data_IF_294807162122
#
_entry.id   IF_294807162122
#
_cell.length_a   1.000
_cell.length_b   1.000
_cell.length_c   1.000
_cell.angle_alpha   90.00
_cell.angle_beta   90.00
_cell.angle_gamma   90.00
#
_symmetry.space_group_name_H-M   'P 1'
#
loop_
_entity.id
_entity.type
_entity.pdbx_description
1 polymer ?
#
# COMPACT_ATOMS: atom_id res chain seq x y z
N UNK A 1 13.21 17.96 3.85
CA UNK A 1 11.58 18.37 2.92
C UNK A 1 11.22 16.99 3.65
N UNK A 2 10.29 17.15 4.15
CA UNK A 2 8.96 16.05 4.79
C UNK A 2 8.65 16.02 3.14
N UNK A 3 8.03 14.51 2.11
CA UNK A 3 6.95 14.89 0.87
C UNK A 3 5.50 14.99 1.65
N UNK A 4 4.70 15.94 0.71
CA UNK A 4 3.83 16.35 0.69
C UNK A 4 2.81 15.29 1.27
N UNK A 5 2.09 15.33 2.59
CA UNK A 5 0.79 14.01 2.45
C UNK A 5 0.16 13.80 1.52
N UNK A 6 -0.48 12.75 1.18
CA UNK A 6 -1.43 12.23 0.00
C UNK A 6 -2.98 12.44 0.34
N UNK A 7 -3.99 13.33 0.27
CA UNK A 7 -5.30 13.09 -0.16
C UNK A 7 -5.42 11.91 -0.35
N UNK A 8 -7.10 11.19 -0.44
CA UNK A 8 -7.45 9.84 -0.74
C UNK A 8 -7.56 10.18 -2.39
N UNK A 9 -7.71 11.30 -2.64
CA UNK A 9 -8.33 11.93 -3.89
C UNK A 9 -6.72 11.62 -4.59
N UNK A 10 -6.06 12.36 -4.15
CA UNK A 10 -4.66 11.95 -4.73
C UNK A 10 -4.07 10.86 -4.74
N UNK A 11 -4.28 9.96 -3.72
CA UNK A 11 -3.70 7.96 -3.73
C UNK A 11 -4.69 7.38 -4.95
N UNK A 12 -5.91 8.12 -5.24
CA UNK A 12 -6.80 7.76 -6.14
C UNK A 12 -6.18 7.55 -7.32
N UNK A 13 -5.28 9.46 -8.13
CA UNK A 13 -5.17 9.21 -9.19
C UNK A 13 -3.94 9.13 -9.44
N UNK A 14 -3.34 8.62 -8.62
CA UNK A 14 -1.96 7.92 -9.21
C UNK A 14 -1.88 6.36 -9.08
N UNK A 15 -3.07 6.05 -8.35
CA UNK A 15 -3.11 4.40 -8.52
C UNK A 15 -4.52 3.93 -8.05
N UNK A 16 -5.56 4.24 -9.67
CA UNK A 16 -7.07 4.16 -9.46
C UNK A 16 -6.90 2.65 -8.98
N UNK A 17 -6.59 2.01 -9.22
CA UNK A 17 -6.87 0.67 -8.93
C UNK A 17 -6.72 0.62 -6.81
N UNK A 18 -6.41 1.52 -6.52
CA UNK A 18 -6.62 1.13 -5.02
C UNK A 18 -7.58 1.95 -4.64
N UNK A 19 -8.17 2.82 -5.43
CA UNK A 19 -9.57 3.22 -5.16
C UNK A 19 -10.94 2.25 -5.34
N UNK A 20 -10.82 1.03 -5.69
CA UNK A 20 -12.22 0.18 -6.12
C UNK A 20 -12.79 -0.37 -4.61
N UNK A 21 -13.50 0.20 -4.57
CA UNK A 21 -14.61 -1.01 -3.15
C UNK A 21 -14.33 -2.66 -3.45
N UNK A 22 -14.62 -2.61 -4.60
CA UNK A 22 -14.96 -4.61 -5.06
C UNK A 22 -14.05 -5.38 -5.62
N UNK A 23 -13.56 -6.42 -5.51
CA UNK A 23 -12.81 -7.36 -6.46
C UNK A 23 -13.15 -7.51 -7.75
N UNK A 24 -12.48 -7.62 -8.48
CA UNK A 24 -12.53 -8.19 -9.93
C UNK A 24 -13.59 -9.14 -9.70
N UNK A 25 -14.52 -9.11 -11.14
CA UNK A 25 -15.12 -10.19 -11.23
C UNK A 25 -14.71 -11.74 -11.19
N UNK A 26 -15.62 -12.42 -11.33
CA UNK A 26 -14.69 -13.89 -11.05
C UNK A 26 -13.85 -14.58 -9.95
N UNK A 27 -13.93 -13.75 -9.15
CA UNK A 27 -13.22 -14.19 -7.54
C UNK A 27 -14.22 -15.78 -6.86
N UNK A 28 -14.02 -15.86 -6.35
CA UNK A 28 -14.53 -17.31 -5.95
C UNK A 28 -14.72 -16.70 -4.27
N UNK A 29 -16.32 -17.70 -3.95
CA UNK A 29 -16.80 -17.29 -2.87
C UNK A 29 -15.99 -17.16 -1.54
N UNK A 30 -14.47 -18.08 -1.90
CA UNK A 30 -13.71 -17.92 -0.70
C UNK A 30 -13.08 -16.63 -0.34
N UNK A 31 -12.71 -15.74 -1.56
CA UNK A 31 -12.03 -14.49 -1.72
C UNK A 31 -12.76 -13.46 -0.55
N UNK A 32 -11.53 -13.20 0.05
CA UNK A 32 -11.83 -11.95 1.54
C UNK A 32 -11.07 -10.61 0.45
N UNK A 33 -12.30 -9.71 0.22
CA UNK A 33 -11.62 -8.05 -0.37
C UNK A 33 -11.28 -7.93 0.73
N UNK A 34 -10.27 -7.03 1.07
CA UNK A 34 -9.53 -5.79 1.35
C UNK A 34 -9.67 -4.14 1.29
N UNK A 35 -10.40 -3.45 1.45
CA UNK A 35 -10.80 -2.31 0.66
C UNK A 35 -9.13 -0.91 1.01
N UNK A 36 -7.78 -1.14 -0.03
CA UNK A 36 -7.20 -0.06 0.19
C UNK A 36 -7.41 1.24 0.88
N UNK A 37 -8.63 1.77 0.34
CA UNK A 37 -8.78 2.93 1.40
C UNK A 37 -8.89 3.01 2.57
N UNK A 38 -9.46 1.84 3.14
CA UNK A 38 -10.43 1.74 4.85
C UNK A 38 -9.08 1.25 4.98
N UNK A 39 -8.07 0.56 5.05
CA UNK A 39 -6.96 0.44 5.55
C UNK A 39 -5.76 1.66 5.39
N UNK A 40 -5.88 2.52 4.30
CA UNK A 40 -5.22 3.99 4.74
C UNK A 40 -5.75 4.89 5.28
N UNK A 41 -7.07 4.43 5.72
CA UNK A 41 -7.72 5.76 6.63
C UNK A 41 -7.28 4.97 8.13
N UNK A 42 -7.45 3.72 8.53
CA UNK A 42 -7.00 3.34 9.71
C UNK A 42 -5.35 3.80 10.22
N UNK A 43 -4.36 3.42 8.70
CA UNK A 43 -2.90 3.63 8.83
C UNK A 43 -2.99 5.33 9.58
N UNK A 44 -3.56 6.01 8.39
CA UNK A 44 -3.83 7.98 9.27
C UNK A 44 -3.99 8.27 10.40
N UNK A 45 -5.15 7.48 11.15
CA UNK A 45 -5.80 7.14 12.40
C UNK A 45 -4.35 7.06 13.04
N UNK A 46 -3.79 6.04 12.76
CA UNK A 46 -2.38 5.47 13.87
C UNK A 46 -1.09 6.08 13.17
N UNK A 47 -1.13 7.41 12.59
CA UNK A 47 0.01 8.46 12.32
C UNK A 47 1.05 7.93 11.66
N UNK A 48 0.30 7.07 10.42
CA UNK A 48 0.79 6.82 9.73
C UNK A 48 0.32 7.36 8.08
N UNK A 49 1.44 8.30 7.46
CA UNK A 49 0.63 9.42 6.54
C UNK A 49 1.20 8.82 5.02
N UNK A 50 0.41 8.64 4.32
CA UNK A 50 0.42 8.25 2.86
C UNK A 50 1.48 9.71 2.28
N UNK A 51 2.90 9.14 1.87
CA UNK A 51 3.26 10.05 0.74
C UNK A 51 3.65 9.53 -0.49
N UNK A 52 3.23 8.21 -0.58
CA UNK A 52 3.39 8.02 -2.72
C UNK A 52 2.66 7.06 -2.54
N UNK A 53 1.74 6.66 -3.74
CA UNK A 53 1.42 5.80 -4.40
C UNK A 53 1.57 5.77 -5.80
N UNK A 54 1.34 4.55 -6.23
CA UNK A 54 1.92 3.69 -7.39
C UNK A 54 0.87 2.30 -7.82
N UNK A 55 0.89 2.26 -9.36
CA UNK A 55 0.59 0.48 -9.36
C UNK A 55 1.12 0.30 -10.25
N UNK A 56 0.71 -1.27 -10.97
CA UNK A 56 1.57 -1.99 -11.90
C UNK A 56 0.43 -1.50 -12.87
N UNK A 57 1.60 -1.53 -14.20
CA UNK A 57 0.84 -2.06 -15.73
C UNK A 57 0.16 -2.96 -15.92
N UNK A 58 -1.13 -2.79 -16.63
CA UNK A 58 -1.76 -4.12 -16.91
C UNK A 58 -1.41 -4.40 -18.56
N UNK A 59 -1.03 -5.65 -18.49
CA UNK A 59 -1.16 -6.40 -19.64
C UNK A 59 -2.43 -6.82 -20.19
N UNK A 60 -3.40 -7.16 -19.31
CA UNK A 60 -4.48 -7.94 -19.62
C UNK A 60 -5.95 -7.23 -19.04
N UNK A 61 -6.47 -6.53 -19.93
CA UNK A 61 -7.62 -5.12 -20.45
C UNK A 61 -8.59 -5.37 -18.68
N UNK A 62 -8.84 -6.87 -18.92
CA UNK A 62 -9.99 -6.91 -17.44
C UNK A 62 -9.27 -6.76 -16.36
N UNK A 63 -7.79 -6.67 -16.24
CA UNK A 63 -7.46 -6.31 -15.02
C UNK A 63 -7.24 -4.93 -14.59
N UNK A 64 -7.49 -3.72 -15.55
CA UNK A 64 -7.47 -2.66 -15.27
C UNK A 64 -8.51 -2.12 -14.09
N UNK A 65 -8.05 -1.25 -13.38
CA UNK A 65 -9.08 -1.18 -11.99
C UNK A 65 -8.62 -1.60 -10.36
N UNK A 66 -7.87 -3.04 -10.87
CA UNK A 66 -7.82 -4.38 -9.78
C UNK A 66 -6.37 -4.65 -9.73
N UNK A 67 -5.41 -3.89 -10.35
CA UNK A 67 -4.01 -4.24 -10.64
C UNK A 67 -3.20 -4.09 -8.96
N UNK A 68 -2.10 -4.92 -8.76
CA UNK A 68 -1.40 -4.88 -7.42
C UNK A 68 -0.70 -2.79 -7.73
N UNK A 69 -1.13 -2.20 -6.28
CA UNK A 69 -0.88 -1.50 -6.14
C UNK A 69 -0.50 -0.75 -4.68
N UNK A 70 0.38 0.17 -4.50
CA UNK A 70 1.52 0.25 -3.94
C UNK A 70 1.13 1.40 -2.84
N UNK A 71 1.09 2.10 -1.45
CA UNK A 71 0.55 2.88 -0.69
C UNK A 71 2.10 2.89 0.37
N UNK A 72 2.98 4.13 -0.11
CA UNK A 72 3.90 4.11 0.90
C UNK A 72 3.66 5.48 1.85
N UNK A 73 4.01 5.39 3.40
CA UNK A 73 3.65 5.46 4.81
C UNK A 73 4.96 6.34 5.63
N UNK A 74 4.85 7.78 5.83
CA UNK A 74 5.85 8.08 6.35
C UNK A 74 5.17 8.69 7.96
N UNK A 75 6.07 8.51 9.03
CA UNK A 75 5.49 8.63 10.62
C UNK A 75 6.53 9.57 10.96
N UNK A 76 5.57 11.28 11.43
CA UNK A 76 6.79 12.03 12.02
C UNK A 76 7.71 11.64 12.85
N UNK A 77 8.99 11.82 13.65
CA UNK A 77 9.56 11.48 14.38
C UNK A 77 10.37 10.39 14.10
N UNK A 78 10.06 9.78 12.95
CA UNK A 78 10.75 8.18 12.42
C UNK A 78 11.92 8.46 11.21
N UNK A 79 12.50 9.67 11.75
CA UNK A 79 13.77 9.97 10.83
C UNK A 79 15.01 10.37 11.21
N UNK A 80 15.97 9.89 11.32
CA UNK A 80 17.33 10.25 11.99
C UNK A 80 18.22 9.99 11.22
N UNK A 81 19.84 10.99 11.13
CA UNK A 81 20.54 10.75 10.95
C UNK A 81 20.79 10.18 9.20
N UNK A 82 19.79 11.16 8.21
CA UNK A 82 19.74 10.19 6.96
C UNK A 82 19.14 9.42 6.84
N UNK A 83 18.25 8.42 7.74
CA UNK A 83 17.84 7.16 7.74
C UNK A 83 16.15 7.55 7.97
N UNK A 84 15.41 6.98 7.39
CA UNK A 84 13.62 7.16 7.81
C UNK A 84 13.00 5.89 7.83
N UNK A 85 12.14 5.54 8.87
CA UNK A 85 11.29 4.49 8.67
C UNK A 85 9.79 4.62 8.05
N UNK A 86 9.97 3.92 6.97
CA UNK A 86 8.82 3.96 6.32
C UNK A 86 8.35 2.48 6.35
N UNK A 87 6.51 2.30 6.16
CA UNK A 87 6.07 1.38 5.55
C UNK A 87 5.32 1.12 4.38
N UNK A 88 5.02 -0.25 3.88
CA UNK A 88 4.89 -0.08 2.90
C UNK A 88 3.59 -1.21 2.43
N UNK A 89 2.64 -0.64 2.00
CA UNK A 89 1.42 -1.59 1.77
C UNK A 89 1.30 -2.08 0.09
N UNK A 90 1.01 -2.88 0.14
CA UNK A 90 0.68 -3.92 -1.07
C UNK A 90 -0.86 -4.31 -0.93
N UNK A 91 -1.57 -4.19 -2.08
CA UNK A 91 -2.40 -4.75 -2.29
C UNK A 91 -3.00 -5.31 -3.80
N UNK A 92 -3.93 -6.05 -4.02
CA UNK A 92 -4.26 -6.10 -5.23
C UNK A 92 -5.58 -6.59 -4.85
N UNK A 93 -6.75 -6.31 -6.20
CA UNK A 93 -8.37 -6.84 -6.38
C UNK A 93 -8.32 -7.13 -7.21
N UNK A 94 -7.20 -8.27 -8.16
CA UNK A 94 -7.06 -9.08 -9.59
C UNK A 94 -6.74 -10.71 -8.83
N UNK A 95 -6.38 -10.80 -7.36
CA UNK A 95 -5.81 -12.11 -6.93
C UNK A 95 -4.08 -12.24 -7.35
N UNK A 96 -3.68 -10.96 -7.63
CA UNK A 96 -2.45 -10.83 -8.12
C UNK A 96 -1.46 -10.89 -6.99
N UNK A 97 -1.95 -10.03 -5.61
CA UNK A 97 -0.46 -9.98 -4.89
C UNK A 97 -1.65 -10.17 -3.34
N UNK A 98 -0.96 -10.32 -2.24
CA UNK A 98 -1.65 -10.34 -1.21
C UNK A 98 -1.92 -8.97 -0.22
N UNK A 99 -2.71 -8.61 0.50
CA UNK A 99 -2.38 -7.39 1.52
C UNK A 99 -1.27 -7.84 2.24
N UNK A 100 -0.24 -6.16 2.09
CA UNK A 100 0.92 -7.07 2.89
C UNK A 100 1.43 -5.54 3.35
N UNK A 101 1.90 -5.08 4.95
CA UNK A 101 2.03 -4.20 5.51
C UNK A 101 4.15 -4.24 5.84
N UNK A 102 4.52 -3.64 5.30
CA UNK A 102 5.99 -3.96 5.01
C UNK A 102 7.02 -2.84 5.96
N UNK A 103 7.03 -3.19 7.18
CA UNK A 103 8.30 -1.78 7.72
C UNK A 103 9.33 -1.88 7.54
N UNK A 104 10.38 -0.93 7.17
CA UNK A 104 11.57 -1.10 7.03
C UNK A 104 12.46 0.54 7.07
N UNK A 105 13.75 0.09 7.29
CA UNK A 105 14.88 1.50 7.68
C UNK A 105 15.27 2.14 5.79
N UNK A 106 14.96 3.29 5.77
CA UNK A 106 14.86 3.78 4.14
C UNK A 106 16.29 4.85 4.10
N UNK A 107 17.56 4.57 4.13
CA UNK A 107 18.70 5.19 3.39
C UNK A 107 18.48 5.82 2.25
N UNK A 108 18.64 7.54 2.27
CA UNK A 108 18.70 8.21 1.19
C UNK A 108 20.39 7.38 0.86
N UNK A 109 20.52 6.71 -0.22
CA UNK A 109 22.00 6.42 -0.72
C UNK A 109 22.40 6.89 -1.60
N UNK A 110 21.24 7.50 -2.86
CA UNK A 110 22.03 8.22 -4.07
C UNK A 110 19.87 8.91 -4.05
N UNK A 111 20.25 10.05 -4.84
CA UNK A 111 19.09 11.09 -5.50
C UNK A 111 18.48 9.93 -5.89
N UNK A 112 18.29 8.37 -6.54
CA UNK A 112 17.59 7.39 -7.07
C UNK A 112 16.60 6.80 -6.47
N UNK A 113 16.80 6.83 -5.08
CA UNK A 113 15.89 6.21 -3.94
C UNK A 113 16.66 4.79 -3.93
N UNK A 114 17.52 3.89 -4.36
CA UNK A 114 17.71 2.68 -4.10
C UNK A 114 17.43 2.87 -2.11
N UNK A 115 16.97 1.33 -1.94
CA UNK A 115 16.95 0.54 -0.87
C UNK A 115 17.80 -0.47 0.21
N UNK A 116 17.95 0.08 0.72
CA UNK A 116 18.90 -0.83 1.98
C UNK A 116 17.72 -1.24 2.74
N UNK A 117 17.17 -2.28 2.79
CA UNK A 117 16.32 -2.36 3.62
C UNK A 117 16.33 -3.64 4.82
N UNK A 118 16.97 -3.59 5.91
CA UNK A 118 16.49 -4.20 7.60
C UNK A 118 15.12 -4.45 7.32
N UNK A 119 14.68 -5.31 7.03
CA UNK A 119 13.20 -5.59 7.45
C UNK A 119 12.69 -5.82 8.73
N UNK A 120 11.97 -4.68 9.32
CA UNK A 120 11.77 -4.80 10.66
C UNK A 120 10.57 -5.13 11.32
N UNK A 121 9.74 -5.51 10.39
CA UNK A 121 8.21 -5.69 10.28
C UNK A 121 7.38 -6.27 9.14
N UNK A 122 7.22 -6.99 8.93
CA UNK A 122 6.03 -7.79 7.78
C UNK A 122 5.32 -8.51 8.13
N UNK A 123 4.40 -7.93 7.84
CA UNK A 123 2.47 -8.66 7.95
C UNK A 123 2.30 -8.97 6.66
N UNK A 124 1.58 -10.48 6.53
CA UNK A 124 0.89 -10.26 5.20
C UNK A 124 -0.36 -11.13 5.52
N UNK A 125 -1.66 -10.83 4.57
CA UNK A 125 -3.18 -11.63 4.57
C UNK A 125 -3.18 -11.98 3.51
N UNK A 126 -3.26 -13.18 3.35
CA UNK A 126 -4.08 -13.78 2.08
C UNK A 126 -5.08 -13.21 1.93
N UNK A 127 -5.80 -12.88 0.65
CA UNK A 127 -7.51 -12.93 0.68
C UNK A 127 -8.41 -14.22 0.81
N UNK A 128 -8.30 -14.50 1.73
CA UNK A 128 -8.84 -16.07 2.71
C UNK A 128 -8.89 -15.97 4.05
N UNK A 129 -10.35 -15.58 4.76
CA UNK A 129 -10.49 -15.63 5.61
C UNK A 129 -10.43 -14.08 6.52
N UNK A 130 -10.20 -14.01 5.63
CA UNK A 130 -10.31 -12.18 6.22
C UNK A 130 -12.01 -11.65 6.91
N UNK A 131 -11.99 -11.23 7.92
CA UNK A 131 -13.39 -10.80 8.58
C UNK A 131 -12.99 -9.46 8.98
N UNK A 132 -13.66 -8.06 8.22
CA UNK A 132 -13.52 -6.65 8.85
C UNK A 132 -13.37 -6.40 10.36
N UNK A 133 -14.61 -7.19 10.71
CA UNK A 133 -15.18 -6.77 12.38
C UNK A 133 -14.92 -7.93 12.82
N UNK A 134 -14.13 -8.62 13.15
CA UNK A 134 -13.26 -9.82 13.70
C UNK A 134 -12.08 -9.05 14.28
#
# INVERSE_FOLDING_TARGET
MTAPILTNDQIINLAPAAGSFEPMDGVSSKYSFVPTMTAVDLLRDAGWFPIDAEQSSVRIAKREGYQKHMIRFARNGLSFDGERVDMVLYNSHDRGCAFRLITSIWRKICGNGLMVSSTFANFSHKHIGFQPDD
#
